data_IF_280845615988
#
_entry.id   IF_280845615988
#
_cell.length_a   1.000
_cell.length_b   1.000
_cell.length_c   1.000
_cell.angle_alpha   90.00
_cell.angle_beta   90.00
_cell.angle_gamma   90.00
#
_symmetry.space_group_name_H-M   'P 1'
#
loop_
_entity.id
_entity.type
_entity.pdbx_description
1 polymer ?
#
# COMPACT_ATOMS: atom_id res chain seq x y z
N UNK A 1 -14.03 -27.96 10.07
CA UNK A 1 -15.14 -27.46 9.80
C UNK A 1 -15.89 -27.00 8.22
N UNK A 2 -16.29 -28.07 7.26
CA UNK A 2 -15.70 -27.43 5.71
C UNK A 2 -17.06 -26.51 5.74
N UNK A 3 -17.13 -24.80 5.86
CA UNK A 3 -18.05 -24.48 5.45
C UNK A 3 -18.17 -23.13 4.05
N UNK A 4 -17.66 -24.01 3.17
CA UNK A 4 -17.93 -23.50 1.93
C UNK A 4 -18.44 -24.46 0.92
N UNK A 5 -19.25 -23.16 0.05
CA UNK A 5 -20.35 -24.15 -0.84
C UNK A 5 -19.94 -24.63 -1.95
N UNK A 6 -18.52 -23.97 -2.66
CA UNK A 6 -17.26 -24.36 -3.23
C UNK A 6 -16.39 -25.51 -3.21
N UNK A 7 -16.27 -25.87 -2.04
CA UNK A 7 -15.63 -26.86 -1.91
C UNK A 7 -15.79 -28.76 -2.64
N UNK A 8 -15.37 -28.86 -4.15
CA UNK A 8 -15.03 -30.07 -4.94
C UNK A 8 -14.34 -30.69 -3.99
N UNK A 9 -13.57 -31.37 -3.15
CA UNK A 9 -12.63 -32.46 -2.92
C UNK A 9 -11.75 -31.33 -1.81
N UNK A 10 -10.73 -32.55 -1.56
CA UNK A 10 -9.70 -32.45 -0.51
C UNK A 10 -8.53 -31.61 -0.73
N UNK A 11 -8.04 -31.30 -1.55
CA UNK A 11 -7.36 -30.56 -2.94
C UNK A 11 -7.08 -29.27 -2.44
N UNK A 12 -6.11 -28.59 -2.08
CA UNK A 12 -5.49 -26.90 -2.15
C UNK A 12 -6.62 -26.30 -3.17
N UNK A 13 -6.81 -26.94 -4.34
CA UNK A 13 -8.08 -26.22 -5.20
C UNK A 13 -9.49 -26.74 -5.06
N UNK A 14 -9.63 -27.29 -4.51
CA UNK A 14 -11.01 -27.29 -4.07
C UNK A 14 -12.01 -26.37 -3.94
N UNK A 15 -11.45 -24.97 -3.40
CA UNK A 15 -12.03 -23.92 -3.25
C UNK A 15 -11.09 -22.92 -4.27
N UNK A 16 -11.62 -23.02 -5.61
CA UNK A 16 -11.20 -22.04 -6.59
C UNK A 16 -11.03 -20.65 -6.99
N UNK A 17 -12.50 -20.07 -6.32
CA UNK A 17 -12.58 -18.68 -6.13
C UNK A 17 -11.66 -18.03 -5.10
N UNK A 18 -11.71 -18.79 -3.84
CA UNK A 18 -10.77 -18.25 -2.37
C UNK A 18 -9.83 -18.67 -2.85
N UNK A 19 -9.04 -19.07 -3.55
CA UNK A 19 -7.71 -19.14 -4.06
C UNK A 19 -7.21 -17.73 -4.99
N UNK A 20 -8.22 -17.97 -5.70
CA UNK A 20 -7.99 -16.62 -6.74
C UNK A 20 -8.19 -15.28 -6.31
N UNK A 21 -9.33 -14.63 -5.15
CA UNK A 21 -9.25 -13.68 -4.65
C UNK A 21 -7.94 -13.46 -4.31
N UNK A 22 -7.59 -14.58 -3.27
CA UNK A 22 -6.19 -14.39 -2.24
C UNK A 22 -4.78 -14.08 -2.93
N UNK A 23 -5.20 -14.45 -4.39
CA UNK A 23 -3.49 -14.33 -5.05
C UNK A 23 -3.90 -12.78 -5.57
N UNK A 24 -5.19 -12.30 -5.76
CA UNK A 24 -5.26 -11.02 -6.35
C UNK A 24 -4.71 -10.19 -4.88
N UNK A 25 -4.98 -10.44 -3.51
CA UNK A 25 -3.44 -9.68 -2.50
C UNK A 25 -2.76 -9.69 -2.63
N UNK A 26 -1.79 -10.37 -3.11
CA UNK A 26 -0.43 -10.92 -3.17
C UNK A 26 -0.31 -9.56 -4.33
N UNK A 27 -0.91 -9.16 -5.75
CA UNK A 27 -0.73 -8.85 -6.83
C UNK A 27 -0.66 -7.57 -6.04
N UNK A 28 -1.58 -7.19 -5.88
CA UNK A 28 -2.05 -5.92 -5.58
C UNK A 28 -1.14 -5.12 -4.16
N UNK A 29 -0.33 -6.14 -3.24
CA UNK A 29 0.18 -5.76 -2.58
C UNK A 29 1.82 -5.44 -3.08
N UNK A 30 2.14 -6.46 -4.17
CA UNK A 30 3.55 -5.99 -4.74
C UNK A 30 3.56 -4.96 -5.81
N UNK A 31 1.95 -4.76 -6.60
CA UNK A 31 2.14 -3.68 -7.04
C UNK A 31 1.71 -2.70 -6.33
N UNK A 32 1.71 -2.01 -5.48
CA UNK A 32 1.39 -0.75 -4.28
C UNK A 32 2.77 -0.88 -3.79
N UNK A 33 3.65 -2.23 -3.02
CA UNK A 33 5.04 -2.07 -2.98
C UNK A 33 5.67 -1.24 -3.51
N UNK A 34 5.79 -1.65 -5.14
CA UNK A 34 6.93 -1.25 -5.66
C UNK A 34 6.64 0.17 -5.99
N UNK A 35 5.26 0.71 -6.12
CA UNK A 35 4.75 2.15 -6.18
C UNK A 35 4.92 3.37 -4.99
N UNK A 36 4.57 2.84 -4.31
CA UNK A 36 4.76 3.54 -2.83
C UNK A 36 6.55 3.76 -2.29
N UNK A 37 6.96 4.96 -2.87
CA UNK A 37 8.31 5.47 -2.54
C UNK A 37 8.40 6.38 -1.71
N UNK A 38 9.42 5.95 -0.79
CA UNK A 38 9.92 7.62 -0.11
C UNK A 38 9.74 7.37 1.77
N UNK A 39 9.85 7.77 2.23
CA UNK A 39 9.53 8.71 3.83
C UNK A 39 8.02 8.55 4.14
N UNK A 40 7.34 9.62 3.56
CA UNK A 40 6.31 10.28 3.22
C UNK A 40 5.37 8.88 3.21
N UNK A 41 5.44 8.11 2.45
CA UNK A 41 4.60 6.98 1.94
C UNK A 41 4.93 5.96 2.92
N UNK A 42 5.53 5.64 3.63
CA UNK A 42 5.18 4.83 5.02
C UNK A 42 4.39 3.65 5.48
N UNK A 43 3.12 4.75 5.73
CA UNK A 43 2.14 4.31 6.02
C UNK A 43 1.29 3.64 5.04
N UNK A 44 1.11 3.76 3.77
CA UNK A 44 0.55 3.20 2.90
C UNK A 44 1.49 1.80 2.13
N UNK A 45 3.23 1.74 2.44
CA UNK A 45 3.87 0.82 2.42
C UNK A 45 3.22 -0.10 3.55
N UNK A 46 2.89 0.25 4.87
CA UNK A 46 2.95 -0.86 5.96
C UNK A 46 1.55 -1.73 5.78
N UNK A 47 0.76 -0.63 4.95
CA UNK A 47 -1.00 -1.44 4.56
C UNK A 47 -0.80 -2.22 3.27
N UNK A 48 0.36 -2.19 2.59
CA UNK A 48 0.74 -3.45 1.50
C UNK A 48 1.67 -4.66 2.00
N UNK A 49 2.23 -4.30 2.91
CA UNK A 49 2.84 -5.35 3.87
C UNK A 49 2.17 -6.26 4.73
N UNK A 50 1.11 -6.02 5.14
CA UNK A 50 -0.16 -6.24 5.94
C UNK A 50 -0.89 -6.90 5.06
N UNK A 51 -1.58 -6.31 3.59
CA UNK A 51 -1.97 -7.00 2.54
C UNK A 51 -1.38 -8.29 2.32
N UNK A 52 -0.32 -8.41 1.76
CA UNK A 52 0.65 -9.43 1.50
C UNK A 52 0.65 -10.80 2.18
N UNK A 53 0.68 -10.59 4.18
CA UNK A 53 0.58 -11.33 5.21
C UNK A 53 -0.54 -12.09 5.26
N UNK A 54 -1.66 -11.16 4.71
CA UNK A 54 -2.89 -11.84 4.57
C UNK A 54 -2.94 -12.49 3.53
N UNK A 55 -2.65 -12.27 2.11
CA UNK A 55 -2.72 -13.49 1.00
C UNK A 55 -2.02 -14.76 1.35
N UNK A 56 -0.95 -14.58 2.25
CA UNK A 56 0.02 -15.43 2.74
C UNK A 56 -0.70 -16.16 3.72
N UNK A 57 -1.44 -15.74 4.74
CA UNK A 57 -1.93 -16.75 5.70
C UNK A 57 -3.00 -17.06 5.32
N UNK A 58 -4.05 -16.80 4.29
CA UNK A 58 -4.71 -17.43 3.55
C UNK A 58 -4.72 -18.73 3.06
N UNK A 59 -3.63 -18.64 2.24
CA UNK A 59 -2.93 -19.87 1.51
C UNK A 59 -2.40 -20.51 2.90
N UNK A 60 -1.73 -20.30 3.64
CA UNK A 60 -1.50 -21.46 4.97
C UNK A 60 -2.45 -21.93 5.63
N UNK A 61 -3.80 -21.50 5.59
CA UNK A 61 -4.79 -21.81 6.40
C UNK A 61 -5.06 -23.08 5.54
N UNK A 62 -5.40 -22.68 3.91
CA UNK A 62 -5.90 -24.13 3.20
C UNK A 62 -4.74 -25.15 3.69
N UNK A 63 -3.45 -24.95 3.37
CA UNK A 63 -2.50 -26.37 3.60
C UNK A 63 -2.17 -26.83 4.71
N UNK A 64 -2.79 -26.27 5.51
CA UNK A 64 -2.49 -26.77 7.51
C UNK A 64 -4.11 -26.11 8.42
N UNK A 65 -4.97 -26.63 7.83
CA UNK A 65 -6.35 -26.15 8.31
C UNK A 65 -6.17 -26.27 9.86
N UNK A 66 -6.28 -25.73 10.71
CA UNK A 66 -6.03 -25.62 12.23
C UNK A 66 -6.25 -24.13 12.92
N UNK A 67 -6.95 -24.28 13.95
CA UNK A 67 -6.95 -23.31 14.99
C UNK A 67 -6.15 -21.83 14.82
N UNK A 68 -4.49 -22.09 14.79
CA UNK A 68 -3.29 -21.42 14.62
C UNK A 68 -3.60 -21.08 13.24
N UNK A 69 -3.58 -21.66 12.09
CA UNK A 69 -3.51 -21.08 10.97
C UNK A 69 -5.12 -20.07 10.66
N UNK A 70 -5.91 -20.48 11.18
CA UNK A 70 -7.35 -19.60 10.80
C UNK A 70 -6.94 -18.00 11.85
N UNK A 71 -6.32 -17.99 12.70
CA UNK A 71 -6.22 -16.94 13.34
C UNK A 71 -5.30 -16.16 12.93
N UNK A 72 -3.90 -16.55 12.04
CA UNK A 72 -3.27 -16.24 10.70
C UNK A 72 -4.02 -15.29 9.78
N UNK A 73 -5.28 -15.84 9.52
CA UNK A 73 -5.83 -15.61 8.49
C UNK A 73 -6.44 -14.09 9.07
N UNK A 74 -7.50 -14.63 9.72
CA UNK A 74 -8.38 -13.22 10.76
C UNK A 74 -7.93 -12.72 11.47
N UNK A 75 -6.53 -12.76 12.14
CA UNK A 75 -5.61 -11.50 12.48
C UNK A 75 -5.23 -10.67 11.51
N UNK A 76 -4.46 -10.25 10.89
CA UNK A 76 -4.00 -9.76 9.77
C UNK A 76 -5.03 -8.93 9.50
N UNK A 77 -6.25 -9.42 9.11
CA UNK A 77 -7.36 -8.51 7.98
C UNK A 77 -8.21 -7.50 9.48
N UNK A 78 -8.03 -7.66 10.64
CA UNK A 78 -8.08 -7.01 12.00
C UNK A 78 -7.17 -5.66 11.67
N UNK A 79 -5.50 -6.17 11.53
CA UNK A 79 -4.82 -5.41 11.50
C UNK A 79 -4.59 -4.43 10.51
N UNK A 80 -5.13 -4.71 9.21
CA UNK A 80 -5.43 -4.19 7.87
C UNK A 80 -6.09 -3.38 8.35
N UNK A 81 -7.64 -3.60 8.48
CA UNK A 81 -8.74 -3.02 9.14
C UNK A 81 -8.57 -1.74 10.17
N UNK A 82 -7.55 -1.77 11.24
CA UNK A 82 -6.83 -0.90 12.36
C UNK A 82 -6.25 0.17 11.43
N UNK A 83 -5.42 -0.23 10.74
CA UNK A 83 -4.32 0.75 10.11
C UNK A 83 -4.92 1.38 9.13
N UNK A 84 -5.77 0.58 8.72
CA UNK A 84 -6.39 2.08 7.59
C UNK A 84 -6.70 2.98 8.17
N UNK A 85 -8.33 2.49 8.95
CA UNK A 85 -8.86 3.30 9.55
C UNK A 85 -8.24 4.22 10.64
N UNK A 86 -7.13 3.94 10.93
CA UNK A 86 -5.87 5.54 11.44
C UNK A 86 -5.68 5.83 10.45
N UNK A 87 -5.14 5.44 9.39
CA UNK A 87 -4.09 6.14 8.40
C UNK A 87 -5.21 7.04 7.78
N UNK A 88 -6.36 6.69 7.36
CA UNK A 88 -7.51 7.44 6.70
C UNK A 88 -8.05 8.62 7.65
N UNK A 89 -8.32 8.00 8.88
CA UNK A 89 -8.74 9.12 10.19
C UNK A 89 -7.40 10.37 10.04
N UNK A 90 -6.08 9.99 10.46
CA UNK A 90 -4.81 10.71 10.50
C UNK A 90 -4.87 11.93 8.80
N UNK A 91 -4.99 11.25 8.00
CA UNK A 91 -4.76 12.32 7.04
C UNK A 91 -6.15 12.45 6.42
N UNK A 92 -7.23 12.67 7.01
CA UNK A 92 -8.04 12.90 6.21
C UNK A 92 -8.72 13.94 7.75
N UNK A 93 -7.83 14.24 8.65
CA UNK A 93 -8.19 15.07 9.59
C UNK A 93 -7.12 16.25 9.69
N UNK A 94 -5.70 15.51 9.40
CA UNK A 94 -5.01 16.53 8.83
C UNK A 94 -4.69 17.61 7.60
N UNK A 95 -5.61 16.91 6.49
CA UNK A 95 -5.95 17.99 5.57
C UNK A 95 -7.20 18.87 5.41
N UNK A 96 -7.23 20.08 5.41
CA UNK A 96 -8.63 20.62 5.26
C UNK A 96 -8.75 20.04 3.53
N UNK A 97 -10.33 20.23 3.87
CA UNK A 97 -11.19 19.84 2.11
C UNK A 97 -10.78 20.64 0.77
N UNK A 98 -9.98 21.91 1.07
CA UNK A 98 -9.49 22.71 0.33
C UNK A 98 -8.40 21.92 -0.44
N UNK A 99 -7.26 21.31 0.19
CA UNK A 99 -6.41 20.71 -0.46
C UNK A 99 -6.27 19.58 -1.10
N UNK A 100 -7.53 18.93 -0.45
CA UNK A 100 -7.70 17.23 -1.13
C UNK A 100 -8.25 18.05 -3.01
N UNK A 101 -8.89 19.04 -2.77
CA UNK A 101 -9.31 18.93 -4.33
C UNK A 101 -8.14 19.40 -5.06
N UNK A 102 -7.14 20.64 -4.54
CA UNK A 102 -5.96 20.66 -5.32
C UNK A 102 -5.39 19.75 -5.41
N UNK A 103 -5.08 17.99 -4.95
CA UNK A 103 -4.39 17.31 -5.16
C UNK A 103 -4.97 16.92 -6.00
N UNK A 104 -6.07 16.76 -6.03
CA UNK A 104 -6.84 15.68 -6.69
C UNK A 104 -7.30 16.43 -7.67
N UNK A 105 -6.93 17.31 -8.21
CA UNK A 105 -6.99 18.50 -9.49
C UNK A 105 -5.19 18.44 -9.97
N UNK A 106 -4.29 18.42 -9.10
CA UNK A 106 -3.22 18.19 -9.72
C UNK A 106 -2.66 16.91 -10.09
N UNK A 107 -3.10 15.75 -9.51
CA UNK A 107 -2.96 14.60 -9.91
C UNK A 107 -3.62 14.46 -11.72
N UNK A 108 -4.82 15.21 -11.73
CA UNK A 108 -5.61 14.78 -13.03
C UNK A 108 -4.90 15.74 -13.51
N UNK A 109 -4.42 16.86 -13.59
CA UNK A 109 -3.68 17.38 -14.65
C UNK A 109 -1.77 17.37 -15.29
N UNK A 110 -0.91 16.18 -13.94
CA UNK A 110 -0.12 15.71 -14.21
C UNK A 110 -0.72 14.43 -15.30
N UNK A 111 -1.52 13.81 -14.32
CA UNK A 111 -1.86 12.60 -15.89
C UNK A 111 -2.13 12.71 -17.14
N UNK A 112 -2.78 13.99 -17.41
CA UNK A 112 -2.95 14.63 -18.44
C UNK A 112 -1.43 14.96 -19.52
N UNK A 113 -0.77 15.66 -18.70
CA UNK A 113 0.24 16.42 -18.95
C UNK A 113 1.69 15.18 -19.47
N UNK A 114 0.96 13.92 -19.23
CA UNK A 114 2.42 12.98 -19.34
C UNK A 114 3.61 13.24 -18.85
N UNK A 115 3.90 14.02 -18.05
CA UNK A 115 4.75 14.82 -17.23
C UNK A 115 5.56 14.21 -16.06
N UNK A 116 6.52 13.64 -15.64
CA UNK A 116 6.94 12.93 -14.84
C UNK A 116 6.91 14.11 -12.90
N UNK A 117 6.81 13.12 -12.11
CA UNK A 117 6.56 14.53 -11.03
C UNK A 117 7.56 14.68 -10.53
N UNK A 118 7.41 16.53 -10.78
CA UNK A 118 8.45 17.42 -9.88
C UNK A 118 8.55 17.36 -8.68
N UNK A 119 9.70 16.18 -7.98
CA UNK A 119 10.48 16.22 -7.04
C UNK A 119 10.48 17.87 -6.48
N UNK A 120 9.43 18.40 -5.28
CA UNK A 120 9.85 19.36 -4.76
C UNK A 120 10.71 18.96 -3.67
N UNK A 121 11.95 19.10 -4.13
CA UNK A 121 13.21 18.71 -2.70
C UNK A 121 14.71 19.23 -3.71
N UNK A 122 14.46 20.34 -3.81
CA UNK A 122 15.92 21.41 -3.57
C UNK A 122 16.13 22.78 -3.50
N UNK A 123 15.97 23.39 -2.53
CA UNK A 123 17.00 24.39 -1.98
C UNK A 123 17.50 25.07 -3.11
N UNK A 124 17.33 25.64 -4.28
CA UNK A 124 18.67 26.83 -4.67
C UNK A 124 19.92 27.06 -4.07
N UNK A 125 20.80 26.45 -3.48
CA UNK A 125 21.72 26.68 -3.09
C UNK A 125 22.41 27.43 -3.86
N UNK A 126 22.23 29.14 -3.72
CA UNK A 126 22.62 29.83 -4.58
C UNK A 126 24.52 29.15 -4.49
N UNK A 127 25.21 29.29 -5.55
CA UNK A 127 26.40 29.44 -5.32
C UNK A 127 27.32 30.65 -5.08
N UNK A 128 27.58 30.58 -4.22
CA UNK A 128 28.58 31.84 -3.42
C UNK A 128 29.93 31.62 -3.59
N UNK A 129 30.47 31.42 -5.25
CA UNK A 129 31.43 31.11 -5.81
C UNK A 129 31.97 32.08 -7.15
N UNK A 130 31.38 33.18 -7.18
CA UNK A 130 32.02 34.26 -8.25
C UNK A 130 31.90 35.22 -6.95
N UNK A 131 33.62 35.42 -6.07
CA UNK A 131 34.22 36.70 -6.07
C UNK A 131 35.50 36.16 -6.14
N UNK A 132 36.23 36.55 -6.69
CA UNK A 132 37.74 36.82 -7.10
C UNK A 132 37.89 38.17 -6.40
N UNK A 133 38.46 37.77 -4.76
CA UNK A 133 39.34 38.63 -4.00
C UNK A 133 40.37 39.18 -4.77
N UNK A 134 41.16 39.98 -4.80
CA UNK A 134 42.54 41.16 -4.78
C UNK A 134 42.77 41.05 -6.33
N UNK A 135 43.60 42.49 -6.69
CA UNK A 135 44.23 43.17 -5.63
C UNK A 135 44.50 44.69 -6.30
N UNK A 136 45.88 45.26 -5.47
CA UNK A 136 45.35 46.54 -4.94
C UNK A 136 45.47 47.93 -6.07
#
# INVERSE_FOLDING_TARGET
>A
MEAYCERTGPDDWSEPINAMTNLAFLIAALVLWLRLRGPEMAMGRALAAVLFVIGVGSRLFHTHANRLTGLMDVLPILGFILLYVFAATRDYWAEPRTAQEADGLASLLNCESGSPPVSHGQSATIPTRLLPEAMP
#
